data_IF_128315248558
#
_entry.id   IF_128315248558
#
_cell.length_a   1.000
_cell.length_b   1.000
_cell.length_c   1.000
_cell.angle_alpha   90.00
_cell.angle_beta   90.00
_cell.angle_gamma   90.00
#
_symmetry.space_group_name_H-M   'P 1'
#
loop_
_entity.id
_entity.type
_entity.pdbx_description
1 polymer ?
#
# COMPACT_ATOMS: atom_id res chain seq x y z
N UNK A 1 13.66 -6.01 1.71
CA UNK A 1 12.99 -7.64 2.48
C UNK A 1 11.49 -6.63 2.25
N UNK A 2 11.43 -5.81 3.40
CA UNK A 2 10.28 -4.96 3.67
C UNK A 2 9.48 -4.38 2.62
N UNK A 3 9.86 -3.50 2.04
CA UNK A 3 9.37 -2.82 0.49
C UNK A 3 9.12 -3.72 -0.37
N UNK A 4 9.66 -5.00 -0.67
CA UNK A 4 9.27 -5.47 -1.56
C UNK A 4 7.89 -6.46 -0.87
N UNK A 5 7.34 -6.73 0.15
CA UNK A 5 6.62 -7.07 0.75
C UNK A 5 5.31 -6.32 0.81
N UNK A 6 5.53 -4.98 0.81
CA UNK A 6 4.65 -3.59 0.60
C UNK A 6 4.21 -3.83 -0.83
N UNK A 7 5.30 -3.83 -1.51
CA UNK A 7 4.41 -4.19 -3.20
C UNK A 7 3.47 -5.14 -3.71
N UNK A 8 4.12 -6.16 -2.62
CA UNK A 8 3.35 -7.63 -3.03
C UNK A 8 1.68 -7.39 -2.41
N UNK A 9 1.76 -6.32 -1.51
CA UNK A 9 0.53 -5.90 -0.61
C UNK A 9 -0.52 -5.45 -1.79
N UNK A 10 0.33 -4.59 -2.33
CA UNK A 10 0.26 -3.09 -3.09
C UNK A 10 -0.46 -3.52 -4.46
N UNK A 11 -0.42 -5.40 -4.72
CA UNK A 11 -0.88 -6.06 -5.83
C UNK A 11 0.48 -5.68 -6.94
N UNK A 12 1.96 -5.56 -6.59
CA UNK A 12 2.11 -6.08 -7.30
C UNK A 12 2.95 -7.64 -7.92
N UNK A 13 3.25 -8.02 -8.99
CA UNK A 13 3.34 -9.51 -9.04
C UNK A 13 4.97 -9.53 -8.72
N UNK A 14 5.62 -10.79 -8.79
CA UNK A 14 7.01 -11.04 -8.11
C UNK A 14 7.88 -10.75 -9.23
N UNK A 15 7.38 -10.89 -10.89
CA UNK A 15 7.96 -9.95 -11.82
C UNK A 15 8.03 -8.76 -12.06
N UNK A 16 7.05 -8.13 -11.18
CA UNK A 16 7.09 -6.52 -11.25
C UNK A 16 7.78 -6.15 -10.30
N UNK A 17 8.12 -6.66 -9.18
CA UNK A 17 8.90 -6.25 -7.89
C UNK A 17 10.37 -6.41 -8.60
N UNK A 18 10.96 -7.56 -9.41
CA UNK A 18 12.33 -8.05 -9.48
C UNK A 18 12.69 -6.91 -10.66
N UNK A 19 11.85 -6.09 -11.31
CA UNK A 19 12.11 -5.46 -12.17
C UNK A 19 12.51 -4.22 -11.59
N UNK A 20 11.48 -3.91 -10.11
CA UNK A 20 11.86 -2.73 -9.78
C UNK A 20 12.86 -2.63 -8.87
N UNK A 21 14.44 -1.71 -9.00
CA UNK A 21 15.08 -1.50 -7.89
C UNK A 21 14.58 -0.88 -6.64
N UNK A 22 13.88 -1.63 -6.22
CA UNK A 22 13.97 -1.17 -4.39
C UNK A 22 14.52 -0.67 -3.75
N UNK A 23 15.40 -1.06 -3.85
CA UNK A 23 17.02 -0.93 -3.12
C UNK A 23 17.37 0.82 -2.92
N UNK A 24 17.16 0.93 -4.49
CA UNK A 24 17.65 2.21 -4.74
C UNK A 24 16.60 3.33 -5.06
N UNK A 25 15.32 3.05 -4.65
CA UNK A 25 14.32 3.63 -4.42
C UNK A 25 14.31 4.57 -2.89
N UNK A 26 14.12 6.24 -3.48
CA UNK A 26 13.78 7.21 -2.45
C UNK A 26 12.29 7.07 -1.63
N UNK A 27 12.25 6.67 -0.10
CA UNK A 27 10.80 6.84 0.66
C UNK A 27 9.97 7.44 0.04
N UNK A 28 9.88 8.44 -0.66
CA UNK A 28 9.17 9.35 -1.00
C UNK A 28 8.68 8.35 -2.99
N UNK A 29 9.40 7.98 -3.28
CA UNK A 29 9.69 7.81 -4.77
C UNK A 29 8.79 5.89 -4.31
N UNK A 30 9.48 5.18 -3.49
CA UNK A 30 8.54 3.73 -3.28
C UNK A 30 6.90 4.38 -2.42
N UNK A 31 7.13 5.35 -2.00
CA UNK A 31 5.44 5.90 -1.61
C UNK A 31 4.28 6.35 -3.00
N UNK A 32 4.87 7.04 -3.33
CA UNK A 32 3.95 7.38 -4.81
C UNK A 32 4.17 6.38 -5.99
N UNK A 33 5.08 5.66 -6.01
CA UNK A 33 4.97 3.94 -6.66
C UNK A 33 3.49 3.30 -5.89
N UNK A 34 3.72 2.73 -4.91
CA UNK A 34 2.52 1.82 -4.15
C UNK A 34 1.07 2.72 -3.83
N UNK A 35 1.50 4.66 -3.99
CA UNK A 35 0.10 4.86 -4.02
C UNK A 35 -0.36 4.81 -5.47
N UNK A 36 0.31 5.14 -6.26
CA UNK A 36 -0.34 5.37 -7.97
C UNK A 36 -0.53 4.05 -8.38
N UNK A 37 -0.16 2.31 -7.86
CA UNK A 37 -0.49 1.03 -7.79
C UNK A 37 -2.15 0.92 -7.21
N UNK A 38 -1.93 1.67 -6.44
CA UNK A 38 -3.53 1.36 -5.09
C UNK A 38 -4.55 2.59 -5.59
N UNK A 39 -3.87 3.65 -6.08
CA UNK A 39 -4.94 4.16 -6.31
C UNK A 39 -5.09 4.54 -7.85
N UNK A 40 -4.32 3.96 -8.85
CA UNK A 40 -4.38 4.24 -10.09
C UNK A 40 -5.52 2.76 -11.05
N UNK A 41 -5.79 1.73 -10.44
CA UNK A 41 -6.53 0.97 -10.66
C UNK A 41 -7.94 1.70 -10.23
N UNK A 42 -8.31 2.36 -11.19
CA UNK A 42 -10.20 2.58 -11.36
C UNK A 42 -10.76 1.36 -11.91
N UNK A 43 -10.19 0.21 -12.31
CA UNK A 43 -10.60 -0.50 -13.50
C UNK A 43 -11.06 -2.09 -13.04
N UNK A 44 -10.22 -2.47 -11.74
CA UNK A 44 -10.16 -3.62 -11.07
C UNK A 44 -10.44 -3.88 -9.69
N UNK A 45 -11.67 -3.49 -9.42
CA UNK A 45 -12.29 -4.01 -7.62
C UNK A 45 -10.77 -3.76 -6.36
N UNK A 46 -10.36 -2.39 -6.77
CA UNK A 46 -9.29 -2.24 -5.70
C UNK A 46 -10.24 -0.77 -5.21
N UNK A 47 -11.57 -1.55 -4.96
CA UNK A 47 -12.94 -0.59 -4.10
C UNK A 47 -12.39 -0.93 -2.47
N UNK A 48 -11.48 -1.86 -1.96
CA UNK A 48 -11.36 -2.59 -0.44
C UNK A 48 -10.12 -1.78 -0.07
N UNK A 49 -9.20 -1.17 -0.63
CA UNK A 49 -7.94 -0.44 0.00
C UNK A 49 -7.56 0.50 -0.26
N UNK A 50 -6.79 1.71 0.57
CA UNK A 50 -6.67 2.99 0.85
C UNK A 50 -5.40 3.07 1.92
N UNK A 51 -4.86 4.04 1.61
CA UNK A 51 -3.56 4.94 2.17
C UNK A 51 -4.06 5.76 2.86
N UNK A 52 -3.94 5.47 4.48
CA UNK A 52 -4.45 6.79 5.24
C UNK A 52 -3.20 6.80 6.35
N UNK A 53 -3.44 8.21 7.01
CA UNK A 53 -2.37 8.46 8.16
C UNK A 53 -2.48 7.21 9.32
N UNK A 54 -1.06 7.61 10.01
CA UNK A 54 -0.93 6.27 10.90
C UNK A 54 -2.20 7.30 12.06
N UNK A 55 -2.28 8.49 12.26
CA UNK A 55 -3.75 8.90 13.08
C UNK A 55 -4.96 8.59 12.73
N UNK A 56 -4.99 8.28 11.30
CA UNK A 56 -6.21 7.93 11.44
C UNK A 56 -6.82 6.44 11.55
N UNK A 57 -5.57 5.78 11.79
CA UNK A 57 -5.68 4.07 11.59
C UNK A 57 -6.77 3.49 12.40
N UNK A 58 -7.04 4.05 13.91
CA UNK A 58 -7.88 3.59 14.95
C UNK A 58 -9.22 3.80 14.27
N UNK A 59 -9.65 4.93 13.77
CA UNK A 59 -11.04 5.04 13.43
C UNK A 59 -11.11 4.29 12.25
N UNK A 60 -10.37 3.84 11.37
CA UNK A 60 -10.19 2.99 10.40
C UNK A 60 -10.74 1.35 10.75
N UNK A 61 -9.64 0.99 11.58
CA UNK A 61 -10.16 0.06 12.36
C UNK A 61 -11.25 -0.47 12.90
N UNK A 62 -11.89 0.67 13.51
CA UNK A 62 -13.39 0.55 14.40
C UNK A 62 -14.38 0.04 13.37
N UNK A 63 -14.01 1.04 12.31
CA UNK A 63 -14.99 1.04 10.51
C UNK A 63 -14.91 -0.52 10.35
N UNK A 64 -14.44 -1.51 10.90
CA UNK A 64 -13.99 -2.84 10.02
C UNK A 64 -12.93 -2.89 9.17
N UNK A 65 -12.07 -2.00 8.68
CA UNK A 65 -11.03 -2.09 7.95
C UNK A 65 -10.18 -2.98 8.49
N UNK A 66 -9.67 -3.67 7.80
CA UNK A 66 -7.89 -4.32 8.44
C UNK A 66 -6.62 -3.72 8.37
N UNK A 67 -5.73 -3.56 9.08
CA UNK A 67 -4.39 -3.00 9.00
C UNK A 67 -3.62 -3.86 7.91
N UNK A 68 -2.69 -3.40 6.73
CA UNK A 68 -2.35 -4.28 6.11
C UNK A 68 -0.92 -4.27 6.20
N UNK A 69 -0.39 -3.08 6.24
CA UNK A 69 1.03 -2.13 6.81
C UNK A 69 0.74 -0.82 6.52
N UNK A 70 2.23 -0.46 6.87
CA UNK A 70 2.72 0.51 7.08
C UNK A 70 3.78 1.08 6.41
N UNK A 71 3.98 2.31 5.89
CA UNK A 71 4.32 2.63 4.70
C UNK A 71 5.67 3.56 5.48
N UNK A 72 7.21 3.92 5.27
CA UNK A 72 7.94 4.91 5.59
C UNK A 72 7.64 6.16 6.33
N UNK A 73 6.40 7.17 6.21
CA UNK A 73 6.21 8.31 6.05
C UNK A 73 4.85 8.26 7.06
N UNK A 74 4.65 7.96 8.02
CA UNK A 74 3.86 7.45 9.51
C UNK A 74 2.38 6.93 8.34
N UNK A 75 2.27 6.31 7.08
CA UNK A 75 0.91 6.72 6.26
C UNK A 75 0.67 4.68 6.31
N UNK A 76 -0.23 4.57 6.44
CA UNK A 76 -1.00 2.84 6.13
C UNK A 76 -1.67 2.51 5.74
N UNK A 77 -1.66 1.13 4.62
CA UNK A 77 -2.87 0.75 4.08
C UNK A 77 -3.71 0.16 4.88
N UNK A 78 -4.66 0.41 4.10
CA UNK A 78 -5.85 -0.76 5.01
C UNK A 78 -6.70 -1.29 3.72
N UNK A 79 -7.40 -2.11 4.84
CA UNK A 79 -8.43 -3.22 3.21
C UNK A 79 -9.39 -2.99 4.17
N UNK A 80 -10.75 -3.02 3.46
CA UNK A 80 -12.18 -3.16 3.64
C UNK A 80 -12.44 -4.39 3.91
N UNK A 81 -12.71 -5.29 5.29
CA UNK A 81 -13.63 -6.96 5.08
C UNK A 81 -14.53 -6.70 4.48
N UNK A 82 -14.75 -7.86 3.55
CA UNK A 82 -16.10 -7.79 2.84
C UNK A 82 -16.52 -9.13 3.25
#
# INVERSE_FOLDING_TARGET
EFRKQLLVVAGFSQDEIDRIDVTGLTDEEFQDLVRKRLLGRRDEDCGTQKVVSLDELEEYLEDGWEYVATLPNKKVIVKLQN
#
